data_IF_939530264908
#
_entry.id   IF_939530264908
#
_cell.length_a   1.000
_cell.length_b   1.000
_cell.length_c   1.000
_cell.angle_alpha   90.00
_cell.angle_beta   90.00
_cell.angle_gamma   90.00
#
_symmetry.space_group_name_H-M   'P 1'
#
loop_
_entity.id
_entity.type
_entity.pdbx_description
1 polymer ?
#
# COMPACT_ATOMS: atom_id res chain seq x y z
N UNK A 1 -25.40 5.97 -11.01
CA UNK A 1 -24.77 6.64 -10.15
C UNK A 1 -25.34 8.25 -9.61
N UNK A 2 -25.88 8.24 -8.37
CA UNK A 2 -26.70 9.18 -7.88
C UNK A 2 -25.79 10.12 -7.27
N UNK A 3 -26.16 10.92 -6.41
CA UNK A 3 -25.64 12.32 -5.38
C UNK A 3 -24.72 11.64 -4.44
N UNK A 4 -25.50 10.52 -3.84
CA UNK A 4 -25.16 10.00 -2.52
C UNK A 4 -24.08 9.20 -2.64
N UNK A 5 -24.02 8.62 -4.15
CA UNK A 5 -22.68 7.78 -4.32
C UNK A 5 -21.92 8.34 -4.69
N UNK A 6 -21.48 9.80 -5.26
CA UNK A 6 -20.35 10.67 -5.51
C UNK A 6 -20.14 11.03 -4.06
N UNK A 7 -20.89 11.61 -3.25
CA UNK A 7 -20.21 12.12 -1.99
C UNK A 7 -19.67 10.70 -1.67
N UNK A 8 -19.55 9.61 -1.51
CA UNK A 8 -19.13 8.52 -0.52
C UNK A 8 -17.61 8.25 -1.55
N UNK A 9 -17.58 8.42 -2.74
CA UNK A 9 -16.20 8.39 -2.91
C UNK A 9 -15.68 9.95 -3.11
N UNK A 10 -16.21 10.65 -2.71
CA UNK A 10 -15.39 12.07 -2.46
C UNK A 10 -14.60 12.13 -1.11
N UNK A 11 -15.50 11.18 -0.56
CA UNK A 11 -15.48 10.54 1.77
C UNK A 11 -13.95 9.93 1.88
N UNK A 12 -13.99 9.19 0.44
CA UNK A 12 -13.21 7.58 0.69
C UNK A 12 -11.83 8.05 0.94
N UNK A 13 -10.61 7.89 1.83
CA UNK A 13 -9.80 7.66 2.29
C UNK A 13 -8.50 7.49 1.62
N UNK A 14 -8.59 7.95 0.44
CA UNK A 14 -7.27 7.93 -0.71
C UNK A 14 -6.59 8.86 -0.76
N UNK A 15 -5.61 8.71 -1.23
CA UNK A 15 -4.30 9.54 -1.82
C UNK A 15 -4.17 9.93 -2.98
N UNK A 16 -4.21 11.07 -2.96
CA UNK A 16 -4.76 11.80 -4.08
C UNK A 16 -3.08 12.43 -4.93
N UNK A 17 -2.06 12.40 -3.96
CA UNK A 17 -0.38 12.46 -4.53
C UNK A 17 0.14 11.22 -5.18
N UNK A 18 -0.44 10.04 -5.16
CA UNK A 18 -0.23 8.75 -4.92
C UNK A 18 -1.30 8.49 -6.40
N UNK A 19 0.37 8.59 -7.32
CA UNK A 19 -1.22 8.26 -8.71
C UNK A 19 -1.83 6.56 -9.32
N UNK A 20 -1.14 5.56 -8.51
CA UNK A 20 -1.54 4.25 -8.50
C UNK A 20 -2.89 4.54 -7.56
N UNK A 21 -3.00 4.94 -6.84
CA UNK A 21 -4.60 5.13 -5.64
C UNK A 21 -5.90 6.10 -6.32
N UNK A 22 -4.72 6.77 -7.20
CA UNK A 22 -6.09 8.45 -7.80
C UNK A 22 -6.38 7.81 -8.94
N UNK A 23 -5.54 6.67 -9.74
CA UNK A 23 -6.09 6.02 -10.83
C UNK A 23 -7.13 4.98 -10.55
N UNK A 24 -6.91 3.77 -9.20
CA UNK A 24 -7.56 2.81 -8.58
C UNK A 24 -8.77 3.98 -8.48
N UNK A 25 -9.16 4.95 -7.47
CA UNK A 25 -9.97 5.33 -7.15
C UNK A 25 -11.24 5.48 -8.19
N UNK A 26 -10.89 6.24 -9.50
CA UNK A 26 -11.24 6.64 -10.63
C UNK A 26 -11.77 5.67 -11.16
N UNK A 27 -10.81 4.36 -11.35
CA UNK A 27 -11.56 2.85 -12.04
C UNK A 27 -12.71 2.39 -11.22
N UNK A 28 -12.61 1.99 -10.22
CA UNK A 28 -14.01 1.48 -9.21
C UNK A 28 -15.30 2.85 -9.06
N UNK A 29 -14.68 3.90 -9.30
CA UNK A 29 -15.97 4.85 -9.76
C UNK A 29 -16.87 4.54 -10.95
N UNK A 30 -15.93 4.64 -11.83
CA UNK A 30 -16.29 4.23 -13.16
C UNK A 30 -16.93 3.17 -13.81
N UNK A 31 -16.41 1.58 -13.17
CA UNK A 31 -17.13 0.44 -13.44
C UNK A 31 -17.97 1.08 -12.09
N UNK A 32 -18.25 0.97 -10.99
CA UNK A 32 -19.66 1.39 -10.32
C UNK A 32 -20.79 2.34 -10.78
N UNK A 33 -19.92 3.07 -11.92
CA UNK A 33 -21.07 4.25 -12.55
C UNK A 33 -21.57 3.72 -13.73
N UNK A 34 -21.18 2.43 -14.74
CA UNK A 34 -21.79 1.73 -15.44
C UNK A 34 -22.04 0.75 -14.96
N UNK A 35 -21.68 -0.19 -14.05
CA UNK A 35 -22.30 -1.54 -14.31
C UNK A 35 -23.22 -2.17 -12.89
N UNK A 36 -23.12 -1.11 -11.83
CA UNK A 36 -23.18 -1.07 -10.73
C UNK A 36 -22.36 -1.95 -9.81
N UNK A 37 -21.51 -2.50 -10.43
CA UNK A 37 -20.61 -3.64 -9.86
C UNK A 37 -19.14 -3.65 -10.15
N UNK A 38 -18.00 -3.65 -9.08
CA UNK A 38 -16.79 -3.61 -9.26
C UNK A 38 -16.00 -4.75 -8.75
N UNK A 39 -15.46 -5.73 -9.52
CA UNK A 39 -15.08 -7.00 -8.99
C UNK A 39 -13.48 -6.66 -8.78
N UNK A 40 -13.03 -7.28 -7.96
CA UNK A 40 -11.42 -7.23 -7.86
C UNK A 40 -10.65 -7.51 -8.89
N UNK A 41 -10.99 -8.76 -9.60
CA UNK A 41 -10.22 -9.12 -10.61
C UNK A 41 -10.05 -8.73 -11.53
N UNK A 42 -11.11 -7.88 -12.12
CA UNK A 42 -10.87 -6.98 -13.44
C UNK A 42 -9.89 -5.84 -13.32
N UNK A 43 -9.72 -5.58 -12.14
CA UNK A 43 -8.69 -4.58 -12.11
C UNK A 43 -7.15 -4.55 -11.47
N UNK A 44 -7.24 -6.14 -10.78
CA UNK A 44 -6.50 -7.02 -10.59
C UNK A 44 -5.95 -8.19 -11.05
N UNK A 45 -4.63 -8.28 -11.69
CA UNK A 45 -4.49 -10.01 -11.94
C UNK A 45 -3.59 -10.87 -10.82
N UNK A 46 -4.51 -11.79 -10.53
CA UNK A 46 -3.61 -12.41 -9.08
C UNK A 46 -1.98 -12.98 -10.10
N UNK A 47 -1.21 -12.76 -8.89
CA UNK A 47 -0.03 -13.42 -9.12
C UNK A 47 1.12 -12.26 -9.44
N UNK A 48 1.03 -11.10 -9.76
CA UNK A 48 1.83 -9.94 -9.51
C UNK A 48 2.36 -9.86 -8.38
N UNK A 49 1.68 -9.85 -7.49
CA UNK A 49 2.61 -9.60 -6.24
C UNK A 49 3.96 -10.95 -5.56
N UNK A 50 4.86 -9.90 -6.18
CA UNK A 50 6.22 -10.22 -5.38
C UNK A 50 6.90 -9.82 -4.37
N UNK A 51 7.98 -10.42 -3.48
CA UNK A 51 9.11 -9.41 -3.03
C UNK A 51 9.55 -8.52 -3.73
N UNK A 52 9.02 -7.18 -3.05
CA UNK A 52 9.68 -6.40 -3.91
C UNK A 52 11.92 -6.40 -3.60
N UNK A 53 12.29 -5.71 -4.93
CA UNK A 53 13.62 -6.11 -4.91
C UNK A 53 14.52 -4.41 -4.79
N UNK A 54 13.66 -3.64 -4.61
CA UNK A 54 14.02 -2.27 -4.84
C UNK A 54 13.13 -1.55 -4.38
N UNK A 55 13.33 0.13 -3.88
CA UNK A 55 12.65 1.39 -3.64
C UNK A 55 11.43 1.32 -4.32
N UNK A 56 11.76 1.11 -5.37
CA UNK A 56 10.53 1.55 -6.89
C UNK A 56 9.42 0.63 -6.32
N UNK A 57 10.31 -0.84 -6.71
CA UNK A 57 8.87 -2.04 -6.78
C UNK A 57 8.69 -2.21 -4.90
N UNK A 58 8.97 -1.21 -4.09
CA UNK A 58 8.53 -1.34 -2.29
C UNK A 58 7.20 -0.10 -2.58
N UNK A 59 7.50 0.91 -3.29
CA UNK A 59 6.62 1.85 -3.22
C UNK A 59 5.55 1.42 -4.50
N UNK A 60 5.77 0.73 -5.54
CA UNK A 60 4.61 0.32 -6.00
C UNK A 60 3.84 -0.68 -5.42
N UNK A 61 4.25 -1.45 -4.84
CA UNK A 61 3.51 -2.22 -3.51
C UNK A 61 2.69 -1.72 -2.36
N UNK A 62 3.37 -0.79 -1.77
CA UNK A 62 3.05 0.16 -1.31
C UNK A 62 1.53 0.96 -2.02
N UNK A 63 1.57 1.63 -2.90
CA UNK A 63 0.32 2.07 -3.70
C UNK A 63 -0.49 1.39 -3.66
N UNK A 64 -0.55 -0.93 -4.45
CA UNK A 64 -1.50 -1.49 -4.77
C UNK A 64 -2.07 -1.62 -3.10
N UNK A 65 -1.40 -1.89 -1.51
CA UNK A 65 -1.64 -1.41 -0.92
C UNK A 65 -3.08 -1.07 -0.15
N UNK A 66 -2.50 0.24 -0.51
CA UNK A 66 -3.58 1.82 -0.39
C UNK A 66 -4.77 1.22 -1.28
N UNK A 67 -4.64 0.79 -2.40
CA UNK A 67 -5.64 0.52 -3.47
C UNK A 67 -6.39 -0.53 -2.86
N UNK A 68 -5.82 -1.76 -2.20
CA UNK A 68 -6.87 -2.62 -2.16
C UNK A 68 -7.78 -2.15 -0.88
N UNK A 69 -6.83 -1.22 0.17
CA UNK A 69 -7.58 -0.68 1.36
C UNK A 69 -8.72 -0.03 0.96
N UNK A 70 -8.14 0.84 -0.08
CA UNK A 70 -9.34 1.48 -0.64
C UNK A 70 -10.88 1.24 -0.88
N UNK A 71 -10.57 -0.49 -1.48
CA UNK A 71 -11.73 -1.47 -2.36
C UNK A 71 -12.13 -2.00 -1.21
N UNK A 72 -11.45 -2.19 0.03
CA UNK A 72 -12.41 -3.00 1.48
C UNK A 72 -13.08 -1.74 2.19
N UNK A 73 -12.87 -0.52 2.17
CA UNK A 73 -13.40 0.43 2.96
C UNK A 73 -14.87 0.76 1.89
N UNK A 74 -14.77 0.52 0.30
CA UNK A 74 -15.66 0.57 -0.30
C UNK A 74 -16.88 -0.72 0.07
N UNK A 75 -16.50 -1.80 0.25
CA UNK A 75 -17.11 -2.92 0.43
C UNK A 75 -17.90 -2.69 1.34
N UNK A 76 -17.60 -1.73 2.19
CA UNK A 76 -18.50 -2.10 3.80
C UNK A 76 -19.85 -0.38 3.69
N UNK A 77 -19.68 -0.52 2.40
CA UNK A 77 -20.50 0.75 2.20
C UNK A 77 -21.43 0.04 1.02
N UNK A 78 -21.24 -0.53 0.07
CA UNK A 78 -21.79 -1.08 -0.63
C UNK A 78 -20.83 -2.65 -0.91
N UNK A 79 -22.07 -3.63 -0.17
CA UNK A 79 -21.47 -4.97 -0.39
C UNK A 79 -21.99 -5.43 -1.15
N UNK A 80 -23.00 -5.19 -2.21
CA UNK A 80 -23.80 -5.99 -3.53
C UNK A 80 -22.68 -5.37 -4.57
N UNK A 81 -22.34 -4.20 -4.27
CA UNK A 81 -21.30 -3.79 -5.68
C UNK A 81 -19.75 -3.93 -5.66
N UNK A 82 -19.39 -4.43 -4.50
CA UNK A 82 -18.13 -4.97 -3.90
C UNK A 82 -18.12 -6.11 -3.41
N UNK A 83 -18.09 -7.38 -4.27
CA UNK A 83 -18.25 -8.81 -3.46
C UNK A 83 -17.01 -8.88 -3.17
N UNK A 84 -15.58 -8.68 -3.57
CA UNK A 84 -14.92 -9.32 -3.75
C UNK A 84 -14.05 -8.75 -2.31
N UNK A 85 -14.73 -8.46 -1.00
CA UNK A 85 -14.29 -7.82 0.45
C UNK A 85 -13.13 -8.50 0.56
N UNK A 86 -13.14 -10.32 0.94
CA UNK A 86 -12.39 -11.46 1.56
C UNK A 86 -11.41 -11.34 0.92
N UNK A 87 -11.21 -11.36 -0.38
CA UNK A 87 -10.14 -11.24 -1.39
C UNK A 87 -9.07 -10.24 -1.41
N UNK A 88 -9.67 -9.26 -1.63
CA UNK A 88 -8.94 -7.54 -1.18
C UNK A 88 -8.62 -7.62 -0.09
N UNK A 89 -8.74 -8.80 0.93
CA UNK A 89 -8.52 -8.51 2.81
C UNK A 89 -7.48 -8.98 2.42
N UNK A 90 -7.39 -9.86 1.75
CA UNK A 90 -6.55 -11.77 1.61
C UNK A 90 -4.82 -10.93 1.07
N UNK A 91 -5.07 -9.93 0.17
CA UNK A 91 -3.87 -9.25 -0.76
C UNK A 91 -3.74 -8.35 -0.19
N UNK A 92 -4.68 -7.50 0.45
CA UNK A 92 -3.75 -6.56 1.27
C UNK A 92 -3.09 -6.76 2.11
N UNK A 93 -3.64 -8.14 3.33
CA UNK A 93 -2.37 -8.83 4.16
C UNK A 93 -1.12 -9.25 3.10
N UNK A 94 -1.10 -9.99 2.14
CA UNK A 94 0.09 -10.17 1.54
C UNK A 94 1.06 -9.26 1.28
N UNK A 95 0.06 -8.31 1.05
CA UNK A 95 1.40 -6.78 0.58
C UNK A 95 1.86 -6.39 1.95
N UNK A 96 1.13 -6.39 3.41
CA UNK A 96 1.87 -5.97 4.22
C UNK A 96 2.99 -6.53 4.86
N UNK A 97 2.91 -8.20 4.88
CA UNK A 97 4.25 -9.03 4.99
C UNK A 97 5.30 -9.07 4.06
N UNK A 98 4.89 -8.57 2.67
CA UNK A 98 6.02 -8.07 1.99
C UNK A 98 6.94 -7.34 2.19
N UNK A 99 5.88 -6.11 2.26
CA UNK A 99 6.63 -4.60 2.74
C UNK A 99 7.54 -4.73 4.02
N UNK A 100 7.02 -6.03 5.38
CA UNK A 100 7.42 -5.65 6.27
C UNK A 100 8.62 -6.82 6.43
N UNK A 101 8.41 -7.67 5.29
CA UNK A 101 10.14 -8.52 5.00
C UNK A 101 11.04 -7.47 4.43
N UNK A 102 10.18 -6.59 3.42
CA UNK A 102 11.79 -6.23 2.81
C UNK A 102 12.31 -5.14 3.62
N UNK A 103 11.63 -4.22 4.52
CA UNK A 103 12.33 -3.24 5.95
C UNK A 103 12.97 -3.82 6.40
N UNK A 104 12.55 -5.28 6.89
CA UNK A 104 13.26 -6.31 8.28
C UNK A 104 14.81 -6.73 7.50
N UNK A 105 14.60 -6.73 6.16
CA UNK A 105 16.03 -7.14 5.69
C UNK A 105 16.76 -5.69 5.10
N UNK A 106 16.40 -4.64 5.56
CA UNK A 106 16.89 -3.67 5.12
C UNK A 106 17.44 -2.68 6.61
N UNK A 107 16.47 -3.49 7.98
CA UNK A 107 16.87 -3.09 9.23
C UNK A 107 18.38 -3.48 9.70
N UNK A 108 18.63 -4.52 8.39
CA UNK A 108 20.04 -5.03 9.38
C UNK A 108 21.10 -3.94 8.25
N UNK A 109 20.49 -4.02 7.40
CA UNK A 109 21.71 -3.23 6.75
C UNK A 109 22.08 -1.55 7.07
N UNK A 110 20.99 -1.22 7.32
CA UNK A 110 21.26 0.24 8.57
C UNK A 110 21.45 0.15 9.36
N UNK A 111 21.28 -0.89 10.28
CA UNK A 111 22.12 -1.52 11.79
C UNK A 111 23.71 -1.38 11.86
N UNK A 112 24.14 -2.04 9.91
CA UNK A 112 25.71 -2.06 9.68
C UNK A 112 26.13 -0.99 9.35
N UNK A 113 25.74 0.19 8.71
CA UNK A 113 25.84 1.34 8.14
C UNK A 113 25.99 2.34 9.26
N UNK A 114 25.51 2.32 10.44
CA UNK A 114 25.27 3.10 11.79
C UNK A 114 26.62 2.54 12.61
N UNK A 115 26.92 1.41 12.23
CA UNK A 115 28.33 0.73 13.18
C UNK A 115 29.70 2.03 12.80
N UNK A 116 29.75 1.89 11.47
CA UNK A 116 31.11 2.31 10.78
C UNK A 116 31.06 4.11 11.07
N UNK A 117 30.19 4.85 11.54
CA UNK A 117 29.95 6.22 12.14
C UNK A 117 29.98 6.09 13.43
N UNK A 118 30.37 5.60 14.19
CA UNK A 118 30.88 5.79 15.61
C UNK A 118 32.45 6.01 15.72
N UNK A 119 32.70 7.10 16.14
CA UNK A 119 34.08 7.62 16.30
C UNK A 119 34.47 6.91 17.61
N UNK A 120 35.94 6.11 17.67
CA UNK A 120 36.64 5.29 18.37
C UNK A 120 36.39 6.36 19.68
N UNK A 121 35.56 5.65 20.54
CA UNK A 121 35.52 6.36 22.23
C UNK A 121 36.93 6.18 22.87
N UNK A 122 37.81 5.04 22.38
CA UNK A 122 39.28 5.12 23.27
C UNK A 122 39.52 6.55 22.93
N UNK A 123 39.80 7.16 22.10
CA UNK A 123 40.23 8.72 21.54
C UNK A 123 40.55 9.61 22.74
N UNK A 124 39.42 9.62 23.61
CA UNK A 124 39.12 10.80 24.16
C UNK A 124 39.42 10.69 25.73
N UNK A 125 40.38 9.85 25.90
CA UNK A 125 40.82 9.50 27.52
C UNK A 125 42.06 9.68 27.69
N UNK A 126 42.92 10.04 26.69
CA UNK A 126 44.28 10.16 26.62
C UNK A 126 44.60 12.40 26.35
N UNK A 127 43.66 12.65 26.59
CA UNK A 127 44.01 14.12 26.89
C UNK A 127 43.72 14.97 28.10
N UNK A 128 43.56 14.16 28.93
CA UNK A 128 43.10 15.12 30.88
C UNK A 128 44.41 14.31 31.41
N UNK A 129 45.85 15.25 30.75
CA UNK A 129 46.90 14.93 31.86
C UNK A 129 47.85 16.24 31.62
#
# INVERSE_FOLDING_TARGET
MDLKDKYLFCLSPVDMDDDVSAQGLTQFAENYARKGLVRLREIFTPGTLRVPKSHKALKELESIHKVLDLYVWLSFHWEDSFPDRELASAQKALCSLLIEDFLDGFGGTILRGRRDFLPDMDSLSSKAK
#
